data_IF_879375405811
#
_entry.id   IF_879375405811
#
_cell.length_a   1.000
_cell.length_b   1.000
_cell.length_c   1.000
_cell.angle_alpha   90.00
_cell.angle_beta   90.00
_cell.angle_gamma   90.00
#
_symmetry.space_group_name_H-M   'P 1'
#
loop_
_entity.id
_entity.type
_entity.pdbx_description
1 polymer ?
#
# COMPACT_ATOMS: atom_id res chain seq x y z
N UNK A 1 2.45 7.13 -30.96
CA UNK A 1 2.91 5.60 -30.27
C UNK A 1 4.10 5.22 -29.59
N UNK A 2 4.20 5.32 -28.13
CA UNK A 2 5.04 4.77 -27.19
C UNK A 2 6.10 3.33 -27.80
N UNK A 3 6.94 3.16 -28.20
CA UNK A 3 7.46 2.30 -28.63
C UNK A 3 7.87 1.56 -27.16
N UNK A 4 7.37 0.07 -27.16
CA UNK A 4 7.32 -1.12 -25.79
C UNK A 4 8.55 -2.28 -26.42
N UNK A 5 9.00 -2.25 -25.54
CA UNK A 5 10.33 -3.35 -26.01
C UNK A 5 9.79 -4.57 -26.29
N UNK A 6 10.57 -5.09 -26.60
CA UNK A 6 10.13 -6.47 -27.52
C UNK A 6 9.55 -7.68 -26.56
N UNK A 7 10.23 -7.96 -24.85
CA UNK A 7 9.47 -8.32 -24.15
C UNK A 7 8.62 -7.79 -23.77
N UNK A 8 8.23 -6.95 -23.90
CA UNK A 8 6.30 -6.47 -23.09
C UNK A 8 5.36 -6.67 -24.36
N UNK A 9 5.89 -6.44 -25.43
CA UNK A 9 4.79 -6.68 -26.84
C UNK A 9 4.73 -8.16 -26.94
N UNK A 10 5.40 -9.24 -26.52
CA UNK A 10 5.12 -10.92 -26.57
C UNK A 10 4.66 -10.78 -25.51
N UNK A 11 4.57 -10.53 -24.19
CA UNK A 11 3.81 -10.34 -22.86
C UNK A 11 2.44 -9.98 -23.20
N UNK A 12 2.44 -8.70 -24.05
CA UNK A 12 0.99 -8.11 -24.57
C UNK A 12 0.01 -9.11 -25.07
N UNK A 13 0.36 -10.21 -26.18
CA UNK A 13 0.10 -10.94 -26.73
C UNK A 13 -0.87 -12.22 -26.44
N UNK A 14 0.09 -12.76 -25.25
CA UNK A 14 -0.17 -13.17 -24.29
C UNK A 14 -1.10 -13.47 -22.97
N UNK A 15 -1.42 -11.94 -23.06
CA UNK A 15 -1.89 -11.16 -22.00
C UNK A 15 -4.08 -10.95 -22.83
N UNK A 16 -4.88 -11.61 -22.06
CA UNK A 16 -6.26 -11.58 -22.27
C UNK A 16 -6.82 -10.28 -22.69
N UNK A 17 -5.66 -8.91 -22.60
CA UNK A 17 -6.56 -7.34 -23.60
C UNK A 17 -7.08 -6.81 -22.63
N UNK A 18 -8.37 -6.27 -23.15
CA UNK A 18 -8.98 -5.53 -22.79
C UNK A 18 -10.34 -6.62 -21.75
N UNK A 19 -10.43 -7.71 -22.49
CA UNK A 19 -11.48 -8.78 -21.89
C UNK A 19 -11.16 -9.24 -20.42
N UNK A 20 -12.25 -8.61 -19.28
CA UNK A 20 -12.45 -9.35 -17.99
C UNK A 20 -12.20 -10.39 -17.56
N UNK A 21 -11.29 -11.26 -16.42
CA UNK A 21 -11.35 -12.56 -17.00
C UNK A 21 -11.82 -12.88 -15.32
N UNK A 22 -11.74 -14.09 -14.55
CA UNK A 22 -12.21 -14.56 -13.36
C UNK A 22 -11.12 -14.75 -12.85
N UNK A 23 -10.99 -14.18 -11.26
CA UNK A 23 -9.96 -13.76 -10.27
C UNK A 23 -8.74 -14.81 -10.68
N UNK A 24 -9.18 -15.76 -10.23
CA UNK A 24 -7.71 -17.12 -10.36
C UNK A 24 -6.84 -16.97 -11.68
N UNK A 25 -7.88 -16.86 -12.88
CA UNK A 25 -7.09 -17.13 -14.36
C UNK A 25 -6.25 -15.83 -14.37
N UNK A 26 -7.09 -14.44 -13.55
CA UNK A 26 -6.38 -13.80 -13.82
C UNK A 26 -4.63 -13.66 -13.06
N UNK A 27 -4.80 -13.90 -11.64
CA UNK A 27 -4.22 -14.16 -11.37
C UNK A 27 -2.20 -14.78 -11.70
N UNK A 28 -3.20 -16.41 -11.97
CA UNK A 28 -2.19 -17.15 -12.73
C UNK A 28 -1.50 -16.48 -14.19
N UNK A 29 -2.57 -15.66 -14.81
CA UNK A 29 -1.77 -14.49 -16.31
C UNK A 29 -0.89 -13.83 -15.78
N UNK A 30 -1.03 -13.11 -14.75
CA UNK A 30 -0.48 -12.22 -14.28
C UNK A 30 1.33 -12.83 -13.70
N UNK A 31 1.44 -14.23 -13.32
CA UNK A 31 2.55 -14.70 -12.57
C UNK A 31 3.12 -15.36 -14.29
N UNK A 32 2.12 -16.06 -15.15
CA UNK A 32 3.01 -16.54 -16.12
C UNK A 32 3.64 -15.22 -17.45
N UNK A 33 2.94 -14.16 -17.06
CA UNK A 33 3.85 -13.04 -17.32
C UNK A 33 4.67 -12.45 -17.01
N UNK A 34 4.82 -12.60 -15.07
CA UNK A 34 6.61 -11.89 -14.76
C UNK A 34 7.67 -13.22 -14.58
N UNK A 35 7.97 -12.34 -15.92
CA UNK A 35 9.60 -13.09 -16.73
C UNK A 35 11.19 -12.25 -16.40
N UNK A 36 10.83 -11.10 -15.42
CA UNK A 36 11.60 -10.25 -15.00
C UNK A 36 13.12 -11.36 -13.73
N UNK A 37 14.21 -10.48 -14.12
CA UNK A 37 15.29 -11.47 -13.10
C UNK A 37 15.01 -11.60 -11.91
N UNK A 38 14.04 -10.89 -11.57
CA UNK A 38 14.07 -9.92 -9.88
C UNK A 38 12.25 -10.78 -9.30
N UNK A 39 12.09 -10.82 -8.05
CA UNK A 39 11.22 -11.13 -7.77
C UNK A 39 9.59 -9.98 -7.68
N UNK A 40 9.32 -9.95 -9.09
CA UNK A 40 8.28 -9.14 -9.19
C UNK A 40 7.49 -8.62 -8.01
N UNK A 41 6.77 -7.13 -7.62
CA UNK A 41 5.43 -7.47 -6.76
C UNK A 41 4.45 -7.71 -7.88
N UNK A 42 3.17 -7.66 -7.48
CA UNK A 42 1.75 -7.75 -7.91
C UNK A 42 1.08 -6.77 -7.14
N UNK A 43 0.77 -5.77 -7.69
CA UNK A 43 -0.22 -4.90 -7.61
C UNK A 43 -1.39 -5.12 -8.38
N UNK A 44 -2.63 -3.86 -7.10
CA UNK A 44 -3.79 -4.22 -7.52
C UNK A 44 -4.37 -2.80 -7.96
N UNK A 45 -5.17 -2.60 -8.66
CA UNK A 45 -5.25 -0.85 -9.62
C UNK A 45 -6.79 -0.76 -9.54
N UNK A 46 -7.16 -0.60 -8.73
CA UNK A 46 -9.32 -0.45 -8.62
C UNK A 46 -9.53 0.76 -8.48
N UNK A 47 -9.95 0.87 -9.90
CA UNK A 47 -10.81 2.38 -9.97
C UNK A 47 -11.88 2.61 -9.60
N UNK A 48 -12.14 3.55 -9.18
CA UNK A 48 -13.37 4.53 -8.41
C UNK A 48 -14.14 5.16 -8.89
N UNK A 49 -15.26 5.20 -9.01
CA UNK A 49 -16.65 6.12 -8.92
C UNK A 49 -16.73 7.53 -8.38
N UNK A 50 -15.78 7.93 -7.98
CA UNK A 50 -15.72 9.07 -6.82
C UNK A 50 -15.30 10.44 -7.54
N UNK A 51 -15.62 11.64 -7.39
CA UNK A 51 -14.87 12.87 -7.44
C UNK A 51 -14.14 12.90 -5.73
N UNK A 52 -12.64 13.02 -6.74
CA UNK A 52 -11.62 12.95 -5.85
C UNK A 52 -11.82 14.83 -5.14
N UNK A 53 -12.27 15.58 -5.68
CA UNK A 53 -12.34 17.22 -5.28
C UNK A 53 -13.17 17.51 -3.97
N UNK A 54 -14.63 16.33 -3.65
CA UNK A 54 -14.73 16.58 -2.93
C UNK A 54 -14.37 15.45 -1.45
N UNK A 55 -14.04 16.48 -0.46
CA UNK A 55 -13.38 15.61 0.73
C UNK A 55 -13.91 14.56 1.44
N UNK A 56 -15.54 14.57 1.23
CA UNK A 56 -16.47 13.56 1.85
C UNK A 56 -16.18 12.20 0.51
N UNK A 57 -15.51 12.00 -0.73
CA UNK A 57 -15.67 11.07 -1.32
C UNK A 57 -13.84 10.85 -1.50
N UNK A 58 -13.00 11.55 -0.76
CA UNK A 58 -11.62 10.72 -0.71
C UNK A 58 -11.72 9.51 0.04
N UNK A 59 -11.05 8.95 -0.32
CA UNK A 59 -11.05 7.57 0.51
C UNK A 59 -9.18 7.44 0.46
N UNK A 60 -9.14 7.05 2.06
CA UNK A 60 -7.98 7.02 2.08
C UNK A 60 -7.99 6.24 3.29
N UNK A 61 -7.13 4.86 3.74
CA UNK A 61 -7.38 4.01 5.31
C UNK A 61 -6.01 3.54 5.06
N UNK A 62 -6.18 2.28 5.65
CA UNK A 62 -5.23 0.70 6.41
C UNK A 62 -6.11 -0.32 5.89
N UNK A 63 -5.56 -1.39 5.62
CA UNK A 63 -5.84 -2.90 6.00
C UNK A 63 -4.82 -3.63 6.13
N UNK A 64 -5.42 -4.90 6.75
CA UNK A 64 -4.29 -5.55 6.93
C UNK A 64 -4.82 -6.97 5.98
N UNK A 65 -3.57 -7.22 5.16
CA UNK A 65 -3.78 -8.24 4.50
C UNK A 65 -3.22 -9.62 5.12
N UNK A 66 -4.33 -10.40 4.81
CA UNK A 66 -4.47 -11.99 5.21
C UNK A 66 -2.80 -12.33 5.99
N UNK A 67 -2.62 -13.01 3.95
CA UNK A 67 -0.82 -12.97 3.86
C UNK A 67 0.53 -12.62 3.86
N UNK A 68 -0.44 -10.77 3.92
CA UNK A 68 0.88 -10.05 4.24
C UNK A 68 1.19 -9.61 2.80
N UNK A 69 2.31 -8.92 2.56
CA UNK A 69 2.88 -7.96 1.36
C UNK A 69 4.04 -9.03 1.14
N UNK A 70 4.60 -9.88 1.96
CA UNK A 70 6.24 -10.07 1.28
C UNK A 70 7.30 -9.68 1.46
N UNK A 71 6.78 -8.35 2.01
CA UNK A 71 8.22 -7.24 1.86
C UNK A 71 8.55 -6.82 3.56
N UNK A 72 9.80 -6.84 3.95
CA UNK A 72 9.94 -6.34 5.11
C UNK A 72 9.69 -5.02 5.41
N UNK A 73 8.54 -4.22 5.79
CA UNK A 73 8.59 -3.13 5.91
C UNK A 73 9.31 -2.45 6.92
N UNK A 74 10.65 -1.31 6.57
CA UNK A 74 11.17 -0.85 7.97
C UNK A 74 10.32 0.22 8.49
N UNK A 75 9.94 0.29 9.58
CA UNK A 75 9.25 1.08 10.55
C UNK A 75 10.09 2.00 11.13
N UNK A 76 10.14 3.22 11.84
CA UNK A 76 10.64 4.36 12.58
C UNK A 76 9.29 4.74 13.62
N UNK A 77 9.71 4.89 14.43
CA UNK A 77 8.55 5.05 15.61
C UNK A 77 8.79 6.37 16.05
N UNK A 78 8.10 7.43 16.46
CA UNK A 78 8.62 8.69 17.25
C UNK A 78 7.33 8.84 18.32
N UNK A 79 8.36 8.48 19.90
CA UNK A 79 8.03 8.29 20.77
C UNK A 79 8.66 9.01 21.99
N UNK A 80 8.14 9.51 22.96
CA UNK A 80 8.85 10.26 24.14
C UNK A 80 9.37 9.34 24.88
N UNK A 81 8.63 8.17 25.25
CA UNK A 81 8.85 7.43 26.40
C UNK A 81 10.14 6.18 25.70
N UNK A 82 11.54 6.33 26.79
CA UNK A 82 12.83 5.74 26.35
C UNK A 82 11.90 3.81 26.53
N UNK A 83 11.20 3.59 27.54
CA UNK A 83 10.98 2.29 27.33
C UNK A 83 9.85 1.60 26.20
N UNK A 84 9.30 2.38 26.07
CA UNK A 84 8.96 2.26 24.71
C UNK A 84 9.32 1.82 23.43
N UNK A 85 10.28 2.80 23.53
CA UNK A 85 11.27 3.17 22.52
C UNK A 85 12.01 1.44 22.49
N UNK A 86 12.42 1.12 23.65
CA UNK A 86 13.45 -0.06 23.46
C UNK A 86 12.56 -1.46 22.83
N UNK A 87 10.94 -1.35 23.36
CA UNK A 87 10.50 -2.60 22.84
C UNK A 87 9.87 -2.31 21.34
N UNK A 88 9.88 -1.08 21.43
CA UNK A 88 9.86 -1.18 19.22
C UNK A 88 10.71 -1.23 18.46
N UNK A 89 12.20 -1.24 19.14
CA UNK A 89 13.46 -1.96 18.90
C UNK A 89 13.45 -3.46 18.98
N UNK A 90 13.06 -4.46 19.73
CA UNK A 90 13.36 -5.39 20.33
C UNK A 90 12.35 -6.07 19.18
N UNK A 91 10.90 -5.66 18.61
CA UNK A 91 10.02 -5.62 17.94
C UNK A 91 10.26 -5.62 16.37
N UNK A 92 11.25 -4.89 16.03
CA UNK A 92 12.28 -5.09 14.73
C UNK A 92 11.54 -3.45 14.38
N UNK A 93 11.53 -2.59 14.69
CA UNK A 93 11.72 -1.29 14.34
C UNK A 93 13.09 -0.57 14.06
N UNK A 94 13.63 -0.17 12.64
CA UNK A 94 14.51 0.68 12.59
C UNK A 94 15.34 1.33 13.37
N UNK A 95 14.14 2.24 13.75
CA UNK A 95 15.03 3.11 14.93
C UNK A 95 13.41 3.88 15.69
N UNK A 96 13.93 3.94 17.02
CA UNK A 96 12.84 4.63 17.47
C UNK A 96 13.54 5.87 18.86
N UNK A 97 12.71 6.88 19.08
CA UNK A 97 13.03 7.86 19.77
C UNK A 97 12.03 9.19 19.12
N UNK A 98 12.55 10.49 19.89
CA UNK A 98 11.90 11.51 19.70
C UNK A 98 12.63 12.53 18.99
N UNK A 99 13.27 13.80 19.81
CA UNK A 99 14.03 14.76 19.01
C UNK A 99 15.14 14.31 18.43
N UNK A 100 15.72 13.06 19.15
CA UNK A 100 17.23 12.66 18.00
C UNK A 100 16.60 12.17 16.93
N UNK A 101 15.94 11.30 16.40
CA UNK A 101 15.28 10.56 15.90
C UNK A 101 14.63 11.78 14.51
N UNK A 102 13.92 12.94 15.53
CA UNK A 102 13.62 14.12 13.95
C UNK A 102 14.73 14.70 13.89
N UNK A 103 15.70 14.78 14.43
CA UNK A 103 16.71 15.60 13.79
C UNK A 103 17.54 14.50 12.89
N UNK A 104 17.83 13.75 12.96
CA UNK A 104 18.57 12.19 12.04
C UNK A 104 17.88 12.39 10.79
N UNK A 105 16.37 12.60 10.95
CA UNK A 105 15.40 12.73 9.94
C UNK A 105 15.47 14.02 9.33
N UNK A 106 15.64 15.14 9.67
CA UNK A 106 15.87 16.41 9.17
C UNK A 106 17.38 16.10 8.40
N UNK A 107 18.02 15.98 8.93
CA UNK A 107 19.31 15.42 8.46
C UNK A 107 19.41 14.87 7.35
N UNK A 108 18.52 14.15 6.84
CA UNK A 108 18.47 13.34 5.45
C UNK A 108 18.01 12.01 5.92
N UNK A 109 18.27 11.91 7.20
CA UNK A 109 17.89 9.89 6.96
C UNK A 109 16.47 9.35 6.67
N UNK A 110 16.12 8.89 5.71
CA UNK A 110 15.08 8.42 4.53
C UNK A 110 14.86 6.88 4.59
N UNK A 111 15.63 6.13 5.34
CA UNK A 111 16.04 4.71 4.98
C UNK A 111 14.67 3.55 5.57
N UNK A 112 13.35 4.24 5.48
CA UNK A 112 12.35 3.53 6.00
C UNK A 112 11.18 3.66 5.06
N UNK A 113 10.11 2.81 5.23
CA UNK A 113 9.05 2.88 4.92
C UNK A 113 8.03 3.22 5.54
N UNK A 114 7.58 3.19 6.58
CA UNK A 114 6.14 3.63 7.19
C UNK A 114 7.06 4.24 8.40
N UNK A 115 6.42 5.39 8.70
CA UNK A 115 6.56 6.04 9.89
C UNK A 115 5.40 6.19 10.92
N UNK A 116 5.47 5.47 12.26
CA UNK A 116 4.86 5.81 13.22
C UNK A 116 4.58 7.12 14.50
N UNK A 117 3.88 7.19 15.22
CA UNK A 117 3.76 8.37 16.09
C UNK A 117 2.92 8.39 17.06
N UNK A 118 3.22 8.95 18.21
CA UNK A 118 2.35 8.96 19.26
C UNK A 118 1.29 10.45 18.98
N UNK A 119 0.48 10.61 19.77
CA UNK A 119 -0.47 11.73 19.21
C UNK A 119 0.54 13.20 19.83
N UNK A 120 0.97 12.39 20.90
CA UNK A 120 1.99 13.70 21.86
C UNK A 120 2.98 14.01 20.85
N UNK A 121 3.97 13.21 20.34
CA UNK A 121 5.13 13.77 19.26
C UNK A 121 4.54 13.90 18.27
N UNK A 122 3.20 14.10 18.22
CA UNK A 122 2.42 14.59 16.53
C UNK A 122 3.67 16.19 16.43
N UNK A 123 3.36 17.10 17.36
CA UNK A 123 3.76 17.95 17.28
C UNK A 123 5.15 18.59 17.21
N UNK A 124 6.44 17.09 17.42
CA UNK A 124 7.75 17.55 16.50
C UNK A 124 7.52 16.63 15.42
N UNK A 125 6.50 15.73 14.68
CA UNK A 125 6.57 15.53 13.28
C UNK A 125 6.00 16.57 12.65
N UNK A 126 5.36 17.17 13.10
CA UNK A 126 4.80 18.35 12.23
C UNK A 126 5.63 19.22 11.37
N UNK A 127 7.12 19.76 12.13
CA UNK A 127 8.30 20.03 11.93
C UNK A 127 8.83 19.43 10.27
N UNK A 128 8.84 17.85 10.55
CA UNK A 128 9.04 17.28 9.38
C UNK A 128 8.43 17.46 8.12
N UNK A 129 7.07 17.55 8.14
CA UNK A 129 6.25 17.85 6.59
C UNK A 129 6.51 18.03 5.57
N UNK A 130 7.67 19.01 5.56
CA UNK A 130 8.19 19.76 4.51
C UNK A 130 8.85 18.33 3.75
N UNK A 131 9.48 17.22 4.75
CA UNK A 131 10.76 16.07 4.10
C UNK A 131 9.71 15.08 4.38
N UNK A 132 9.13 14.92 4.48
CA UNK A 132 7.87 13.47 4.97
C UNK A 132 7.00 13.54 3.58
N UNK A 133 5.74 14.95 4.28
CA UNK A 133 4.57 15.33 3.37
C UNK A 133 4.72 14.69 1.93
N UNK A 134 5.64 15.39 1.09
CA UNK A 134 6.01 15.27 -0.19
C UNK A 134 6.06 13.66 -0.76
N UNK A 135 6.55 12.83 -0.26
CA UNK A 135 7.33 11.40 -0.24
C UNK A 135 6.15 10.62 0.38
N UNK A 136 4.90 10.80 1.58
CA UNK A 136 3.88 10.54 2.13
C UNK A 136 4.45 9.69 2.75
N UNK A 137 5.14 9.94 3.62
CA UNK A 137 5.79 9.09 4.74
C UNK A 137 4.71 9.64 6.12
N UNK A 138 4.62 10.92 5.69
CA UNK A 138 3.48 11.43 7.08
C UNK A 138 2.67 10.40 7.81
N UNK A 139 3.35 10.52 9.07
CA UNK A 139 1.80 10.15 9.64
C UNK A 139 0.73 10.74 9.76
N UNK A 140 -0.37 9.62 10.07
CA UNK A 140 -1.96 10.04 9.80
C UNK A 140 -2.72 9.20 10.51
N UNK A 141 -3.44 10.12 11.70
CA UNK A 141 -4.59 9.08 12.01
C UNK A 141 -5.55 7.97 11.58
N UNK A 142 -5.74 8.99 10.02
CA UNK A 142 -6.93 8.17 8.96
C UNK A 142 -5.93 6.41 9.00
N UNK A 143 -5.20 6.54 8.67
CA UNK A 143 -4.23 5.72 8.34
C UNK A 143 -3.17 4.53 9.23
N UNK A 144 -3.83 5.17 10.61
CA UNK A 144 -3.79 4.37 11.86
C UNK A 144 -2.34 4.37 11.89
N UNK A 145 -1.21 5.30 11.42
CA UNK A 145 0.02 5.65 11.61
C UNK A 145 0.68 6.29 12.91
N UNK A 146 -0.79 7.15 13.57
CA UNK A 146 -0.77 7.55 14.93
C UNK A 146 -1.87 7.21 15.86
N UNK A 147 -1.36 6.16 16.57
CA UNK A 147 -1.75 5.98 17.91
C UNK A 147 -1.13 5.99 19.01
N UNK A 148 -1.99 5.89 20.00
CA UNK A 148 -1.27 5.61 21.51
C UNK A 148 -0.56 4.28 21.79
N UNK A 149 -1.15 3.30 21.00
CA UNK A 149 -0.22 1.97 21.28
C UNK A 149 0.40 1.69 20.11
N UNK A 150 1.52 2.24 20.28
CA UNK A 150 2.41 1.97 19.45
C UNK A 150 2.90 0.82 18.93
N UNK A 151 2.92 0.08 19.84
CA UNK A 151 3.86 -1.51 19.67
C UNK A 151 2.79 -2.40 18.84
N UNK A 152 1.44 -2.72 19.18
CA UNK A 152 0.06 -2.80 18.35
C UNK A 152 0.81 -2.42 16.83
N UNK A 153 0.63 -1.23 16.57
CA UNK A 153 0.57 -0.70 15.55
C UNK A 153 2.13 -1.15 14.67
N UNK A 154 2.95 -1.22 15.40
CA UNK A 154 4.34 -1.80 15.18
C UNK A 154 4.17 -3.23 14.74
N UNK A 155 3.28 -4.33 15.58
CA UNK A 155 3.27 -5.78 15.00
C UNK A 155 2.38 -5.57 13.84
N UNK A 156 0.98 -4.91 13.46
CA UNK A 156 0.51 -4.98 12.23
C UNK A 156 0.50 -4.41 11.42
N UNK A 157 1.77 -3.66 11.24
CA UNK A 157 2.52 -2.98 10.06
C UNK A 157 3.43 -4.27 9.48
N UNK A 158 4.11 -4.87 10.85
CA UNK A 158 5.34 -6.02 10.56
C UNK A 158 4.14 -7.17 9.64
N UNK A 159 3.49 -7.39 10.21
CA UNK A 159 1.93 -8.60 9.49
C UNK A 159 1.71 -8.14 8.10
N UNK A 160 1.66 -6.99 8.01
CA UNK A 160 2.05 -6.71 6.57
C UNK A 160 0.49 -5.82 6.65
N UNK A 161 0.03 -4.76 7.29
CA UNK A 161 -0.47 -3.98 7.05
C UNK A 161 -0.54 -3.04 6.02
N UNK A 162 -1.18 -2.39 4.87
CA UNK A 162 -0.95 -1.57 3.91
C UNK A 162 -2.10 -0.18 4.01
N UNK A 163 -1.46 0.55 3.52
CA UNK A 163 -1.66 1.99 3.62
C UNK A 163 -2.41 2.16 2.00
N UNK A 164 -3.88 2.62 2.63
CA UNK A 164 -4.00 2.88 0.50
C UNK A 164 -4.69 4.01 0.68
N UNK A 165 -4.49 4.95 -0.69
CA UNK A 165 -5.45 6.25 -1.20
C UNK A 165 -5.52 6.49 -2.31
N UNK A 166 -6.85 6.92 -2.71
CA UNK A 166 -7.38 7.27 -3.63
C UNK A 166 -6.54 8.80 -4.49
N UNK A 167 -5.88 8.39 -5.51
CA UNK A 167 -5.19 9.54 -6.61
C UNK A 167 -6.06 10.09 -6.87
N UNK A 168 -6.00 11.59 -7.53
CA UNK A 168 -6.47 12.23 -8.09
C UNK A 168 -7.43 12.04 -9.02
N UNK A 169 -6.97 10.64 -9.58
CA UNK A 169 -8.23 10.24 -10.93
C UNK A 169 -8.96 9.25 -10.50
N UNK A 170 -9.07 9.15 -9.06
CA UNK A 170 -10.00 7.90 -8.19
C UNK A 170 -9.56 6.68 -8.23
N UNK A 171 -8.22 6.54 -8.61
CA UNK A 171 -7.98 5.21 -8.48
C UNK A 171 -7.35 4.36 -7.16
N UNK A 172 -7.35 3.70 -6.66
CA UNK A 172 -6.54 3.03 -5.89
C UNK A 172 -5.23 2.18 -6.03
N UNK A 173 -4.29 2.42 -5.69
CA UNK A 173 -3.36 1.16 -6.14
C UNK A 173 -2.43 0.67 -5.00
N UNK A 174 -2.62 -0.36 -4.93
CA UNK A 174 -2.42 -0.86 -3.48
C UNK A 174 -1.13 -2.25 -4.13
N UNK A 175 -0.20 -2.46 -3.55
CA UNK A 175 0.68 -3.78 -3.60
C UNK A 175 -0.32 -5.04 -2.70
N UNK A 176 -0.26 -6.13 -3.34
CA UNK A 176 -0.74 -7.08 -2.49
C UNK A 176 -0.07 -8.37 -2.26
N UNK A 177 0.84 -8.63 -3.01
CA UNK A 177 1.92 -9.41 -2.35
C UNK A 177 3.50 -9.35 -3.56
N UNK A 178 3.88 -10.59 -3.49
CA UNK A 178 5.19 -11.17 -5.15
C UNK A 178 4.43 -12.01 -5.74
N UNK A 179 5.58 -12.18 -7.02
CA UNK A 179 5.57 -13.29 -7.47
C UNK A 179 5.06 -14.68 -7.42
N UNK A 180 6.32 -14.61 -5.92
CA UNK A 180 6.70 -15.94 -5.23
C UNK A 180 5.65 -16.40 -4.34
N UNK A 181 4.59 -15.86 -4.24
CA UNK A 181 3.43 -16.08 -3.33
C UNK A 181 2.67 -16.74 -3.99
N UNK A 182 1.42 -18.58 -3.43
CA UNK A 182 1.07 -19.12 -4.54
C UNK A 182 -0.18 -18.21 -4.45
N UNK A 183 -0.98 -19.25 -6.02
CA UNK A 183 -2.14 -18.23 -6.55
C UNK A 183 -3.34 -17.68 -5.60
N UNK A 184 -3.52 -18.98 -4.49
CA UNK A 184 -4.40 -18.72 -3.81
C UNK A 184 -4.61 -17.69 -2.87
N UNK A 185 -3.13 -17.82 -2.26
CA UNK A 185 -2.91 -16.35 -1.33
C UNK A 185 -2.95 -15.46 -2.23
N UNK A 186 -2.87 -14.79 -3.23
CA UNK A 186 -2.60 -13.81 -4.22
C UNK A 186 -4.61 -13.32 -4.18
N UNK A 187 -4.99 -14.55 -4.48
CA UNK A 187 -6.58 -14.51 -4.83
C UNK A 187 -7.50 -13.91 -3.86
N UNK A 188 -7.11 -14.58 -1.94
CA UNK A 188 -7.32 -14.50 -0.94
C UNK A 188 -7.04 -13.28 -0.65
N UNK A 189 -5.90 -12.24 -1.11
CA UNK A 189 -5.29 -11.01 -0.82
C UNK A 189 -6.13 -10.11 -1.63
N UNK A 190 -6.66 -10.17 -2.61
CA UNK A 190 -7.25 -9.29 -3.42
C UNK A 190 -9.18 -9.69 -3.15
N UNK A 191 -9.08 -10.72 -3.03
CA UNK A 191 -10.57 -10.71 -2.16
C UNK A 191 -10.91 -9.91 -1.31
N UNK A 192 -9.87 -10.16 -0.51
CA UNK A 192 -10.28 -9.48 0.97
C UNK A 192 -10.02 -7.72 1.17
N UNK A 193 -9.19 -7.28 -0.20
CA UNK A 193 -9.13 -6.02 -0.19
C UNK A 193 -10.21 -5.16 -1.19
N UNK A 194 -10.79 -6.34 -2.43
CA UNK A 194 -12.18 -5.61 -3.15
C UNK A 194 -13.04 -5.41 -1.45
N UNK A 195 -13.25 -6.85 -0.41
CA UNK A 195 -14.16 -6.65 -0.08
C UNK A 195 -14.23 -5.21 0.66
N UNK A 196 -12.86 -4.85 1.67
CA UNK A 196 -12.84 -3.99 2.18
C UNK A 196 -13.14 -2.43 1.52
N UNK A 197 -12.68 -2.12 0.10
CA UNK A 197 -12.89 -1.02 -0.64
C UNK A 197 -13.84 -1.00 -0.67
N UNK A 198 -15.27 -2.18 -0.97
CA UNK A 198 -16.96 -1.97 -1.73
C UNK A 198 -17.37 -1.69 -0.15
N UNK A 199 -16.52 -1.73 1.39
CA UNK A 199 -17.39 -2.12 2.82
C UNK A 199 -17.51 0.04 3.12
N UNK A 200 -16.25 0.07 2.47
CA UNK A 200 -15.26 1.86 2.72
C UNK A 200 -16.31 2.88 2.06
N UNK A 201 -17.41 2.56 0.98
CA UNK A 201 -17.80 3.41 -0.03
C UNK A 201 -18.82 3.99 0.45
N UNK A 202 -18.36 5.70 0.38
CA UNK A 202 -19.10 7.07 0.96
C UNK A 202 -20.41 6.86 0.58
N UNK A 203 -21.73 7.21 1.76
CA UNK A 203 -22.72 7.18 1.00
C UNK A 203 -23.27 8.57 0.18
N UNK A 204 -22.23 9.64 0.03
CA UNK A 204 -22.03 10.54 -1.53
C UNK A 204 -22.42 10.09 -2.84
N UNK A 205 -21.56 8.70 -2.87
CA UNK A 205 -21.57 7.92 -4.10
C UNK A 205 -22.50 7.09 -4.76
N UNK A 206 -23.47 7.51 -5.87
CA UNK A 206 -24.60 7.30 -6.74
C UNK A 206 -23.56 6.18 -7.41
N UNK A 207 -24.37 5.13 -7.82
CA UNK A 207 -24.25 4.04 -8.76
C UNK A 207 -23.30 3.40 -8.56
N UNK A 208 -22.07 2.57 -9.78
CA UNK A 208 -21.60 1.74 -9.46
C UNK A 208 -20.25 2.09 -8.69
N UNK A 209 -19.60 1.37 -7.65
CA UNK A 209 -18.75 2.27 -6.76
C UNK A 209 -17.10 2.25 -7.45
N UNK A 210 -17.34 0.54 -7.94
CA UNK A 210 -15.84 -0.24 -8.71
C UNK A 210 -15.99 -0.13 -10.00
N UNK A 211 -15.17 0.23 -10.22
CA UNK A 211 -15.86 0.59 -11.77
C UNK A 211 -14.56 -0.15 -13.28
N UNK A 212 -13.30 -0.46 -12.20
CA UNK A 212 -12.44 -1.48 -12.90
C UNK A 212 -11.91 -1.80 -11.84
N UNK A 213 -10.81 -3.46 -12.23
CA UNK A 213 -10.15 -4.06 -10.85
C UNK A 213 -8.68 -4.40 -12.29
N UNK A 214 -8.09 -4.34 -11.86
CA UNK A 214 -6.55 -4.23 -12.58
C UNK A 214 -6.10 -4.81 -11.89
N UNK A 215 -5.32 -6.49 -12.20
CA UNK A 215 -4.02 -6.77 -11.79
C UNK A 215 -2.95 -6.69 -12.34
N UNK A 216 -1.72 -6.36 -11.87
CA UNK A 216 -0.34 -6.47 -12.81
C UNK A 216 0.88 -6.80 -12.10
N UNK A 217 1.61 -7.59 -12.49
CA UNK A 217 3.27 -7.47 -12.18
C UNK A 217 4.17 -6.66 -12.12
N UNK A 218 5.07 -6.15 -11.43
CA UNK A 218 6.22 -4.89 -11.89
C UNK A 218 6.77 -4.19 -13.03
N UNK A 219 6.98 -5.28 -14.05
CA UNK A 219 7.12 -5.56 -15.17
C UNK A 219 6.30 -6.09 -16.21
N UNK A 220 5.24 -6.91 -16.26
CA UNK A 220 4.13 -7.49 -16.83
C UNK A 220 3.00 -6.23 -17.11
N UNK A 221 1.97 -6.70 -18.13
CA UNK A 221 0.86 -6.16 -18.38
C UNK A 221 -0.23 -6.13 -17.66
N UNK A 222 -1.13 -5.51 -17.50
CA UNK A 222 -2.36 -5.49 -16.27
C UNK A 222 -3.41 -6.54 -17.22
N UNK A 223 -3.91 -7.21 -15.99
CA UNK A 223 -5.03 -8.19 -16.16
C UNK A 223 -6.40 -7.75 -15.57
N UNK A 224 -7.17 -7.44 -16.43
CA UNK A 224 -8.94 -6.89 -15.99
C UNK A 224 -9.69 -8.30 -15.20
N UNK A 225 -10.14 -7.73 -13.97
CA UNK A 225 -10.88 -8.55 -13.20
C UNK A 225 -12.01 -8.18 -13.45
N UNK A 226 -13.18 -9.42 -13.83
CA UNK A 226 -14.42 -9.47 -13.41
C UNK A 226 -14.60 -9.24 -11.65
N UNK A 227 -15.60 -8.07 -11.73
CA UNK A 227 -15.89 -7.15 -10.61
C UNK A 227 -17.43 -7.48 -10.14
#
# INVERSE_FOLDING_TARGET
MRFRSKRYRSLMTQAPGKTPQALDQAVDKVKECASAKFTESVDLSIRLNIDTRKADQQIRGSFSLPHGTGRDVRIIVFVDDGSVAAQCLEMGAVKAGGEDLMNEVLAGFMDFDVAIATPKTMRLVGRLGRVLGPRGLMPSPKSGTVTEDVLKAVAEFKAGKIEYRADSAGNVNVRIGNVAFEAEQLTENISAMLRHITESRPSSVKGDFVTNVTVSSTMGPGVRITV
#
